data_IF_156256959084
#
_entry.id   IF_156256959084
#
_cell.length_a   1.000
_cell.length_b   1.000
_cell.length_c   1.000
_cell.angle_alpha   90.00
_cell.angle_beta   90.00
_cell.angle_gamma   90.00
#
_symmetry.space_group_name_H-M   'P 1'
#
loop_
_entity.id
_entity.type
_entity.pdbx_description
1 polymer ?
#
# COMPACT_ATOMS: atom_id res chain seq x y z
N UNK A 1 -24.45 60.70 -27.49
CA UNK A 1 -25.08 60.00 -26.15
C UNK A 1 -23.97 59.85 -25.39
N UNK A 2 -24.15 60.48 -24.33
CA UNK A 2 -22.96 60.50 -23.18
C UNK A 2 -22.11 59.61 -22.52
N UNK A 3 -20.71 59.69 -22.31
CA UNK A 3 -19.82 58.94 -21.76
C UNK A 3 -20.60 58.46 -20.25
N UNK A 4 -21.01 59.02 -19.72
CA UNK A 4 -21.68 58.88 -18.69
C UNK A 4 -22.27 57.77 -18.76
N UNK A 5 -23.68 57.70 -20.17
CA UNK A 5 -24.66 56.65 -20.25
C UNK A 5 -24.51 55.03 -20.19
N UNK A 6 -22.97 54.99 -20.59
CA UNK A 6 -22.32 54.00 -20.81
C UNK A 6 -21.77 53.24 -19.60
N UNK A 7 -21.20 54.01 -18.81
CA UNK A 7 -20.76 53.33 -16.94
C UNK A 7 -22.33 53.39 -16.25
N UNK A 8 -22.95 53.78 -16.63
CA UNK A 8 -24.47 53.34 -15.68
C UNK A 8 -24.63 51.51 -16.37
N UNK A 9 -24.84 51.95 -17.41
CA UNK A 9 -25.74 50.62 -17.90
C UNK A 9 -24.57 49.37 -17.96
N UNK A 10 -23.11 49.58 -18.06
CA UNK A 10 -22.43 48.40 -17.75
C UNK A 10 -21.61 48.17 -16.17
N UNK A 11 -22.00 49.07 -15.07
CA UNK A 11 -22.34 49.02 -14.18
C UNK A 11 -23.48 48.68 -13.30
N UNK A 12 -25.03 48.48 -13.98
CA UNK A 12 -26.21 47.88 -13.33
C UNK A 12 -26.32 46.79 -14.32
N UNK A 13 -26.08 46.52 -15.25
CA UNK A 13 -25.72 45.03 -16.30
C UNK A 13 -25.26 44.06 -15.25
N UNK A 14 -24.44 43.97 -14.63
CA UNK A 14 -23.40 42.73 -13.88
C UNK A 14 -24.44 42.65 -12.71
N UNK A 15 -24.70 43.50 -11.74
CA UNK A 15 -25.38 42.91 -10.37
C UNK A 15 -26.64 41.89 -11.40
N UNK A 16 -27.30 42.67 -12.06
CA UNK A 16 -28.36 42.04 -13.17
C UNK A 16 -28.38 40.61 -13.89
N UNK A 17 -27.33 40.21 -14.37
CA UNK A 17 -26.92 39.07 -14.71
C UNK A 17 -26.08 38.21 -13.64
N UNK A 18 -25.70 38.52 -12.65
CA UNK A 18 -25.24 37.76 -11.34
C UNK A 18 -26.62 36.94 -10.67
N UNK A 19 -27.71 38.37 -10.57
CA UNK A 19 -29.46 37.63 -10.04
C UNK A 19 -29.74 36.92 -11.10
N UNK A 20 -29.42 36.21 -12.09
CA UNK A 20 -30.24 35.90 -13.05
C UNK A 20 -29.24 33.84 -13.04
N UNK A 21 -28.45 34.03 -13.15
CA UNK A 21 -27.30 32.97 -12.53
C UNK A 21 -27.48 32.15 -11.23
N UNK A 22 -27.38 32.83 -10.41
CA UNK A 22 -28.05 32.21 -9.01
C UNK A 22 -29.59 31.71 -8.86
N UNK A 23 -30.61 32.70 -9.56
CA UNK A 23 -31.64 32.12 -9.59
C UNK A 23 -31.83 31.06 -10.42
N UNK A 24 -30.89 30.66 -11.58
CA UNK A 24 -31.07 29.52 -12.52
C UNK A 24 -30.47 28.24 -11.73
N UNK A 25 -29.26 28.62 -10.81
CA UNK A 25 -28.79 27.00 -10.15
C UNK A 25 -29.70 27.03 -9.25
N UNK A 26 -30.75 27.85 -8.18
CA UNK A 26 -31.02 27.21 -7.37
C UNK A 26 -32.41 26.74 -7.78
N UNK A 27 -32.95 27.16 -9.16
CA UNK A 27 -34.27 26.31 -9.19
C UNK A 27 -33.34 25.11 -9.67
N UNK A 28 -32.15 25.09 -10.23
CA UNK A 28 -31.72 23.72 -10.04
C UNK A 28 -31.72 22.58 -10.05
N UNK A 29 -31.47 22.46 -8.36
CA UNK A 29 -30.61 22.11 -7.37
C UNK A 29 -32.28 21.51 -6.39
N UNK A 30 -33.67 22.03 -6.79
CA UNK A 30 -34.59 21.20 -6.36
C UNK A 30 -35.25 20.57 -6.75
N UNK A 31 -34.73 19.79 -7.94
CA UNK A 31 -36.03 19.01 -8.68
C UNK A 31 -35.74 17.61 -8.58
N UNK A 32 -34.82 16.80 -7.71
CA UNK A 32 -34.58 15.27 -7.64
C UNK A 32 -35.36 14.62 -6.87
N UNK A 33 -36.58 15.39 -5.80
CA UNK A 33 -36.77 14.68 -4.96
C UNK A 33 -38.20 14.93 -4.41
N UNK A 34 -39.35 13.64 -5.07
CA UNK A 34 -40.50 12.98 -4.83
C UNK A 34 -41.66 12.73 -5.63
N UNK A 35 -41.47 11.68 -6.57
CA UNK A 35 -42.96 11.35 -6.72
C UNK A 35 -42.70 9.57 -6.79
N UNK A 36 -43.82 9.05 -5.18
CA UNK A 36 -43.91 7.66 -5.34
C UNK A 36 -44.93 7.77 -4.41
N UNK A 37 -46.37 7.39 -4.89
CA UNK A 37 -47.42 7.46 -4.37
C UNK A 37 -48.07 6.59 -5.04
N UNK A 38 -47.96 4.91 -4.78
CA UNK A 38 -49.40 4.06 -4.83
C UNK A 38 -50.52 4.50 -5.83
N UNK A 39 -50.78 3.26 -6.40
CA UNK A 39 -51.38 2.46 -7.09
C UNK A 39 -51.49 0.99 -7.21
N UNK A 40 -52.06 0.01 -6.57
CA UNK A 40 -52.49 -1.60 -7.19
C UNK A 40 -54.03 -0.81 -7.16
N UNK A 41 -54.93 -1.57 -7.79
CA UNK A 41 -54.57 -3.79 -7.53
C UNK A 41 -55.35 -4.30 -8.91
N UNK A 42 -55.17 -5.50 -9.10
CA UNK A 42 -56.28 -6.89 -9.54
C UNK A 42 -55.85 -7.54 -10.43
N UNK A 43 -56.05 -8.95 -9.47
CA UNK A 43 -55.90 -10.24 -10.84
C UNK A 43 -56.39 -10.69 -11.68
N UNK A 44 -55.74 -11.77 -11.92
CA UNK A 44 -56.28 -13.38 -12.75
C UNK A 44 -55.18 -13.93 -13.53
N UNK A 45 -55.82 -15.19 -13.42
CA UNK A 45 -55.30 -16.53 -13.06
C UNK A 45 -55.31 -16.95 -14.81
N UNK A 46 -54.55 -18.52 -15.04
CA UNK A 46 -54.56 -19.22 -16.47
C UNK A 46 -53.55 -18.96 -17.66
N UNK A 47 -53.04 -19.23 -18.36
CA UNK A 47 -52.85 -21.16 -18.25
C UNK A 47 -51.60 -21.39 -18.94
N UNK A 48 -51.60 -22.51 -18.65
CA UNK A 48 -50.83 -23.96 -19.71
C UNK A 48 -50.94 -24.26 -20.53
N UNK A 49 -50.48 -24.64 -21.44
CA UNK A 49 -49.90 -25.59 -22.15
C UNK A 49 -48.52 -25.99 -22.68
N UNK A 50 -47.55 -27.11 -22.38
CA UNK A 50 -46.77 -28.27 -23.35
C UNK A 50 -47.01 -27.87 -24.97
N UNK A 51 -45.87 -27.83 -25.64
CA UNK A 51 -44.68 -28.94 -25.15
C UNK A 51 -43.59 -28.44 -26.26
N UNK A 52 -42.08 -29.05 -26.43
CA UNK A 52 -41.88 -29.63 -27.01
C UNK A 52 -40.65 -30.11 -26.59
N UNK A 53 -39.72 -31.52 -26.68
CA UNK A 53 -38.79 -31.94 -26.31
C UNK A 53 -37.34 -31.54 -27.44
N UNK A 54 -36.20 -31.30 -27.11
CA UNK A 54 -34.71 -32.22 -27.69
C UNK A 54 -33.78 -31.83 -26.70
N UNK A 55 -33.21 -33.64 -26.11
CA UNK A 55 -32.19 -33.81 -25.60
C UNK A 55 -31.14 -34.55 -26.36
N UNK A 56 -30.13 -33.84 -26.16
CA UNK A 56 -28.94 -35.09 -27.10
C UNK A 56 -28.22 -35.55 -26.16
N UNK A 57 -28.05 -37.03 -25.68
CA UNK A 57 -27.05 -37.49 -25.06
C UNK A 57 -26.23 -37.99 -25.82
N UNK A 58 -24.85 -37.80 -25.55
CA UNK A 58 -23.77 -38.92 -26.04
C UNK A 58 -22.95 -39.75 -25.44
N UNK A 59 -23.19 -40.99 -25.66
CA UNK A 59 -22.83 -42.27 -25.16
C UNK A 59 -21.48 -42.96 -25.96
N UNK A 60 -20.59 -43.23 -24.61
CA UNK A 60 -19.40 -44.02 -25.10
C UNK A 60 -19.63 -44.77 -26.27
N UNK A 61 -18.62 -45.56 -26.46
CA UNK A 61 -17.63 -46.46 -27.28
C UNK A 61 -16.30 -46.11 -27.68
N UNK A 62 -15.51 -47.20 -27.36
CA UNK A 62 -14.31 -47.34 -27.56
C UNK A 62 -14.07 -48.10 -29.38
N UNK A 63 -12.88 -48.16 -29.86
CA UNK A 63 -12.05 -49.44 -30.11
C UNK A 63 -10.56 -48.95 -29.93
N UNK A 64 -9.91 -50.08 -29.65
CA UNK A 64 -7.95 -50.66 -29.37
C UNK A 64 -7.60 -50.53 -30.63
N UNK A 65 -6.40 -50.21 -30.59
CA UNK A 65 -4.95 -50.90 -30.74
C UNK A 65 -4.44 -50.41 -32.43
N UNK A 66 -3.01 -49.54 -31.80
CA UNK A 66 -1.83 -49.84 -32.34
C UNK A 66 -1.73 -48.91 -33.79
N UNK A 67 -0.35 -48.01 -34.07
CA UNK A 67 0.87 -48.48 -33.63
C UNK A 67 1.48 -47.42 -34.14
N UNK A 68 2.71 -46.98 -32.99
CA UNK A 68 3.94 -46.04 -33.61
C UNK A 68 3.78 -44.66 -32.91
N UNK A 69 5.06 -45.07 -31.47
CA UNK A 69 5.11 -43.49 -30.93
C UNK A 69 6.56 -43.33 -31.40
N UNK A 70 6.69 -42.02 -32.26
CA UNK A 70 7.88 -41.43 -32.31
C UNK A 70 8.69 -40.76 -30.99
N UNK A 71 10.03 -40.99 -30.86
CA UNK A 71 11.24 -41.00 -29.71
C UNK A 71 11.45 -39.63 -29.41
N UNK A 72 10.73 -38.86 -28.46
CA UNK A 72 10.96 -37.68 -27.64
C UNK A 72 12.50 -37.58 -27.17
N UNK A 73 13.28 -37.29 -26.66
CA UNK A 73 14.29 -37.19 -26.17
C UNK A 73 14.06 -37.07 -24.58
N UNK A 74 14.75 -37.65 -23.55
CA UNK A 74 14.59 -37.41 -22.14
C UNK A 74 15.18 -36.43 -21.70
N UNK A 75 14.46 -35.87 -20.73
CA UNK A 75 14.70 -34.57 -19.78
C UNK A 75 16.09 -35.40 -18.85
N UNK A 76 17.14 -34.92 -18.51
CA UNK A 76 17.92 -34.81 -17.21
C UNK A 76 17.24 -35.09 -16.10
N UNK A 77 17.71 -36.32 -15.51
CA UNK A 77 17.19 -37.14 -14.31
C UNK A 77 18.33 -36.39 -13.38
N UNK A 78 17.84 -35.26 -13.09
CA UNK A 78 18.28 -34.52 -11.65
C UNK A 78 17.98 -35.44 -10.28
N UNK A 79 19.31 -36.03 -9.67
CA UNK A 79 19.33 -36.72 -8.70
C UNK A 79 18.56 -36.98 -7.95
N UNK A 80 18.15 -38.01 -7.37
CA UNK A 80 17.75 -38.93 -5.97
C UNK A 80 17.88 -38.24 -4.86
N UNK A 81 17.31 -36.92 -4.69
CA UNK A 81 17.45 -36.53 -3.29
C UNK A 81 17.23 -37.54 -2.00
N UNK A 82 17.95 -38.28 -1.61
CA UNK A 82 17.96 -39.48 -0.62
C UNK A 82 16.94 -38.97 0.88
N UNK A 83 15.88 -39.56 1.00
CA UNK A 83 15.25 -39.31 1.90
C UNK A 83 16.11 -40.35 3.23
N UNK A 84 15.86 -40.37 4.02
CA UNK A 84 16.31 -40.75 5.01
C UNK A 84 14.92 -40.85 6.10
N UNK A 85 14.23 -42.27 5.76
CA UNK A 85 12.94 -42.44 6.29
C UNK A 85 13.78 -42.65 7.95
N UNK A 86 13.42 -41.95 9.25
CA UNK A 86 13.32 -42.07 10.27
C UNK A 86 13.22 -40.87 10.97
N UNK A 87 11.53 -41.03 11.86
CA UNK A 87 11.27 -40.29 12.85
C UNK A 87 12.25 -40.21 13.67
N UNK A 88 13.35 -38.99 13.81
CA UNK A 88 14.63 -38.15 14.58
C UNK A 88 14.32 -37.07 14.73
N UNK A 89 13.90 -36.11 15.62
CA UNK A 89 13.47 -35.02 15.74
C UNK A 89 14.14 -33.87 14.36
N UNK A 90 13.60 -33.06 13.53
CA UNK A 90 13.79 -32.37 12.99
C UNK A 90 14.17 -31.33 13.69
N UNK A 91 15.45 -30.94 13.91
CA UNK A 91 15.97 -29.83 14.94
C UNK A 91 15.74 -28.52 13.88
N UNK A 92 14.30 -28.02 13.69
CA UNK A 92 14.55 -26.56 12.83
C UNK A 92 14.91 -25.63 13.96
N UNK A 93 15.97 -25.58 13.06
CA UNK A 93 17.27 -24.49 14.03
C UNK A 93 16.29 -23.03 13.72
N UNK A 94 16.01 -22.48 14.14
CA UNK A 94 15.48 -21.43 14.50
C UNK A 94 16.68 -20.19 13.97
N UNK A 95 16.12 -20.03 12.93
CA UNK A 95 16.85 -18.34 12.75
C UNK A 95 16.92 -17.03 13.92
N UNK A 96 17.85 -17.07 14.17
CA UNK A 96 17.83 -15.81 14.98
C UNK A 96 17.85 -14.32 13.63
N UNK A 97 16.90 -13.53 14.09
CA UNK A 97 17.19 -12.59 12.85
C UNK A 97 18.65 -11.64 12.99
N UNK A 98 18.79 -10.73 12.45
CA UNK A 98 19.67 -9.83 12.56
C UNK A 98 19.05 -8.23 13.59
N UNK A 99 19.54 -7.92 14.01
CA UNK A 99 19.08 -6.77 15.20
C UNK A 99 18.60 -5.67 14.21
N UNK A 100 17.92 -4.83 14.92
CA UNK A 100 17.45 -3.48 13.95
C UNK A 100 18.71 -2.45 13.90
N UNK A 101 19.31 -2.31 14.94
CA UNK A 101 20.56 -2.01 14.68
C UNK A 101 21.43 -2.30 13.91
N UNK A 102 21.65 -1.17 13.01
CA UNK A 102 22.42 -1.49 11.52
C UNK A 102 21.52 -1.84 10.55
N UNK A 103 20.52 -1.79 10.69
CA UNK A 103 19.05 -1.80 9.59
C UNK A 103 19.43 -0.74 8.23
N UNK A 104 19.48 0.11 9.58
CA UNK A 104 19.94 1.78 8.76
C UNK A 104 20.90 2.20 8.16
N UNK A 105 22.16 1.99 8.53
CA UNK A 105 23.78 1.59 8.08
C UNK A 105 23.74 0.79 6.74
N UNK A 106 22.37 -0.53 6.51
CA UNK A 106 22.59 -0.69 5.32
C UNK A 106 21.70 -0.09 4.17
N UNK A 107 20.56 0.64 4.70
CA UNK A 107 19.75 1.81 4.43
C UNK A 107 20.41 2.82 3.30
N UNK A 108 20.88 3.20 3.95
CA UNK A 108 22.20 4.32 3.43
C UNK A 108 22.92 4.01 2.82
N UNK A 109 23.50 2.67 2.87
CA UNK A 109 24.60 2.01 2.08
C UNK A 109 23.91 1.44 0.49
N UNK A 110 22.57 1.26 0.61
CA UNK A 110 21.67 0.80 -0.48
C UNK A 110 21.35 1.97 -0.99
N UNK A 111 20.30 2.86 -0.50
CA UNK A 111 20.21 4.14 -0.83
C UNK A 111 21.65 4.51 -2.02
N UNK A 112 22.48 5.03 -1.36
CA UNK A 112 23.93 5.41 -1.97
C UNK A 112 24.20 4.66 -3.12
N UNK A 113 24.06 3.37 -2.71
CA UNK A 113 24.82 2.34 -4.20
C UNK A 113 23.64 2.19 -5.35
N UNK A 114 22.34 2.89 -4.66
CA UNK A 114 21.23 2.64 -5.93
C UNK A 114 21.64 4.30 -7.18
N UNK A 115 22.74 5.16 -6.52
CA UNK A 115 22.58 6.17 -6.78
C UNK A 115 22.01 6.84 -7.93
N UNK A 116 21.16 7.61 -7.00
CA UNK A 116 19.63 8.30 -7.51
C UNK A 116 20.36 9.38 -8.56
N UNK A 117 19.92 8.87 -9.48
CA UNK A 117 19.92 9.40 -10.96
C UNK A 117 19.04 11.41 -10.46
N UNK A 118 18.30 11.30 -9.49
CA UNK A 118 17.86 12.40 -9.25
C UNK A 118 18.83 13.22 -8.22
N UNK A 119 18.95 12.88 -7.56
CA UNK A 119 20.17 13.39 -6.61
C UNK A 119 21.39 13.63 -7.56
N UNK A 120 22.06 13.09 -8.40
CA UNK A 120 23.23 13.75 -9.38
C UNK A 120 22.23 14.58 -10.01
N UNK A 121 21.37 14.82 -10.85
CA UNK A 121 20.42 15.65 -11.84
C UNK A 121 20.25 16.89 -10.84
N UNK A 122 19.80 17.15 -9.88
CA UNK A 122 19.45 18.38 -8.93
C UNK A 122 21.13 18.81 -8.44
N UNK A 123 21.58 17.73 -8.07
CA UNK A 123 23.62 18.52 -7.71
C UNK A 123 24.00 18.88 -8.96
N UNK A 124 23.95 18.90 -9.95
CA UNK A 124 24.35 19.43 -11.30
C UNK A 124 23.56 20.54 -11.87
N UNK A 125 22.85 20.98 -11.76
CA UNK A 125 21.68 22.02 -11.66
C UNK A 125 22.20 22.91 -10.56
N UNK A 126 22.56 22.84 -9.50
CA UNK A 126 22.44 23.41 -8.25
C UNK A 126 23.55 23.68 -8.09
N UNK A 127 25.08 23.28 -9.04
CA UNK A 127 26.46 23.15 -8.99
C UNK A 127 26.95 24.50 -9.86
N UNK A 128 25.83 25.17 -10.43
CA UNK A 128 25.89 26.28 -11.45
C UNK A 128 26.04 27.91 -10.81
N UNK A 129 27.39 28.43 -11.13
CA UNK A 129 27.10 29.60 -10.02
C UNK A 129 26.21 30.45 -10.36
N UNK A 130 25.50 31.06 -11.41
CA UNK A 130 24.05 31.48 -10.64
C UNK A 130 23.19 30.96 -11.32
N UNK A 131 21.92 30.69 -10.91
CA UNK A 131 20.64 29.78 -11.57
C UNK A 131 20.08 30.98 -12.13
N UNK A 132 20.16 30.70 -13.22
CA UNK A 132 18.25 31.14 -13.87
C UNK A 132 17.12 30.82 -14.13
N UNK A 133 16.51 31.06 -14.49
CA UNK A 133 14.94 30.92 -14.68
C UNK A 133 14.90 29.20 -14.86
N UNK A 134 15.46 29.22 -15.78
CA UNK A 134 15.72 28.08 -16.84
C UNK A 134 16.18 26.72 -16.23
N UNK A 135 17.46 27.17 -15.18
CA UNK A 135 17.82 26.41 -14.22
C UNK A 135 16.66 25.64 -12.95
N UNK A 136 15.87 26.63 -12.63
CA UNK A 136 14.89 25.83 -11.44
C UNK A 136 14.05 25.43 -12.33
N UNK A 137 13.45 25.50 -13.56
CA UNK A 137 12.66 25.11 -14.39
C UNK A 137 12.88 23.39 -14.43
N UNK A 138 14.30 23.63 -14.84
CA UNK A 138 14.92 22.24 -14.94
C UNK A 138 14.67 21.39 -13.63
N UNK A 139 14.63 21.99 -12.31
CA UNK A 139 14.79 21.14 -11.22
C UNK A 139 13.70 21.10 -10.62
N UNK A 140 12.33 21.58 -11.21
CA UNK A 140 11.11 21.62 -11.20
C UNK A 140 10.79 20.37 -11.62
N UNK A 141 11.44 20.10 -12.62
CA UNK A 141 10.83 18.94 -14.10
C UNK A 141 11.53 17.57 -13.64
N UNK A 142 12.70 17.66 -12.81
CA UNK A 142 13.28 16.73 -12.08
C UNK A 142 12.63 16.38 -11.59
N UNK A 143 12.13 16.97 -10.34
CA UNK A 143 11.28 16.97 -9.36
C UNK A 143 9.97 15.49 -9.60
N UNK A 144 9.51 16.59 -10.78
CA UNK A 144 7.77 16.33 -11.45
C UNK A 144 8.33 14.50 -11.46
N UNK A 145 9.59 14.13 -12.48
CA UNK A 145 9.79 13.10 -13.08
C UNK A 145 10.26 12.17 -12.01
N UNK A 146 10.35 12.55 -10.38
CA UNK A 146 11.14 11.96 -9.74
C UNK A 146 9.64 11.62 -9.12
N UNK A 147 8.61 11.58 -9.05
CA UNK A 147 6.52 11.54 -9.15
C UNK A 147 6.50 11.62 -7.52
N UNK A 148 7.41 13.20 -6.80
CA UNK A 148 7.58 14.03 -5.80
C UNK A 148 6.02 14.77 -5.84
N UNK A 149 5.51 15.04 -6.92
CA UNK A 149 3.63 15.82 -7.21
C UNK A 149 3.71 17.42 -7.42
N UNK A 150 3.12 17.32 -8.18
CA UNK A 150 3.17 19.06 -8.62
C UNK A 150 3.00 20.42 -7.50
N UNK A 151 1.90 19.87 -6.76
CA UNK A 151 1.87 21.02 -5.22
C UNK A 151 2.81 20.58 -4.93
N UNK A 152 3.43 19.36 -4.24
CA UNK A 152 5.06 19.64 -3.18
C UNK A 152 6.05 20.20 -3.84
N UNK A 153 6.50 20.01 -5.23
CA UNK A 153 6.95 20.55 -6.03
C UNK A 153 7.19 21.93 -5.95
N UNK A 154 6.52 22.60 -6.01
CA UNK A 154 6.02 24.02 -6.32
C UNK A 154 6.70 24.61 -5.10
N UNK A 155 5.59 23.97 -3.91
CA UNK A 155 5.96 24.66 -2.55
C UNK A 155 7.74 24.52 -2.28
N UNK A 156 8.53 23.06 -2.59
CA UNK A 156 9.72 23.05 -2.34
C UNK A 156 10.39 24.08 -3.19
N UNK A 157 10.09 24.25 -4.57
CA UNK A 157 10.65 25.39 -5.13
C UNK A 157 10.84 26.65 -4.97
N UNK A 158 9.84 26.85 -4.63
CA UNK A 158 9.41 28.68 -4.22
C UNK A 158 9.83 28.40 -2.90
N UNK A 159 10.18 27.92 -1.78
CA UNK A 159 10.72 27.68 -0.21
C UNK A 159 12.18 28.04 -0.42
N UNK A 160 12.95 27.24 -1.79
CA UNK A 160 14.11 26.79 -1.80
C UNK A 160 14.94 28.63 -2.80
N UNK A 161 13.87 28.85 -3.57
CA UNK A 161 13.97 30.14 -4.12
C UNK A 161 14.58 31.54 -3.42
N UNK A 162 13.03 31.38 -2.18
CA UNK A 162 13.74 32.07 -1.20
C UNK A 162 14.74 32.38 -0.66
N UNK A 163 14.96 30.74 0.24
CA UNK A 163 16.27 30.93 0.76
C UNK A 163 17.19 31.09 0.25
N UNK A 164 17.69 30.45 -0.90
CA UNK A 164 19.11 31.06 -1.27
C UNK A 164 19.50 32.81 -1.69
N UNK A 165 17.81 32.95 -2.35
CA UNK A 165 17.47 34.38 -2.31
C UNK A 165 17.95 35.54 -1.17
N UNK A 166 17.14 35.64 0.06
CA UNK A 166 17.33 35.85 1.57
C UNK A 166 18.67 35.75 2.12
N UNK A 167 19.42 34.41 2.29
CA UNK A 167 20.73 33.97 2.45
C UNK A 167 21.86 34.62 1.42
N UNK A 168 21.27 35.01 0.31
CA UNK A 168 22.82 35.20 -0.40
C UNK A 168 23.54 34.07 -0.53
N UNK A 169 22.93 32.19 -0.62
CA UNK A 169 23.58 31.58 -0.61
C UNK A 169 24.47 31.79 -2.62
N UNK A 170 25.56 31.54 -2.56
CA UNK A 170 26.74 31.29 -3.75
C UNK A 170 27.34 30.41 -3.36
N UNK A 171 27.31 29.14 -2.56
CA UNK A 171 28.35 28.18 -2.52
C UNK A 171 27.11 27.36 -2.73
N UNK A 172 27.44 26.52 -3.95
CA UNK A 172 26.80 24.67 -3.81
C UNK A 172 26.45 24.10 -2.89
N UNK A 173 27.30 24.31 -2.08
CA UNK A 173 27.54 22.95 -0.60
C UNK A 173 26.07 23.59 0.27
N UNK A 174 26.11 25.72 0.51
CA UNK A 174 24.76 25.96 0.72
C UNK A 174 24.13 25.60 0.43
N UNK A 175 23.99 25.49 -1.03
CA UNK A 175 22.65 25.52 -1.89
C UNK A 175 22.16 23.75 -1.26
N UNK A 176 23.20 22.96 -1.70
CA UNK A 176 22.62 21.66 -1.15
C UNK A 176 22.04 21.80 -0.09
N UNK A 177 22.54 22.28 1.50
CA UNK A 177 22.00 21.80 2.12
C UNK A 177 20.53 22.75 2.74
N UNK A 178 20.74 23.55 1.78
CA UNK A 178 19.27 24.17 1.74
C UNK A 178 18.01 23.38 1.32
N UNK A 179 18.81 22.81 -0.17
CA UNK A 179 17.87 21.54 -0.62
C UNK A 179 17.49 20.45 0.31
N UNK A 180 18.57 20.45 0.76
CA UNK A 180 18.48 18.95 1.85
C UNK A 180 17.24 19.55 2.94
N UNK A 181 17.27 20.44 3.66
CA UNK A 181 16.35 21.23 4.34
C UNK A 181 15.32 21.22 4.14
N UNK A 182 14.61 22.16 3.09
CA UNK A 182 13.47 21.86 2.29
C UNK A 182 13.14 20.64 1.97
N UNK A 183 13.70 19.83 1.38
CA UNK A 183 13.17 17.98 1.03
C UNK A 183 12.90 17.39 2.18
N UNK A 184 13.95 17.34 3.57
CA UNK A 184 13.24 16.87 4.13
C UNK A 184 12.10 17.49 5.54
N UNK A 185 11.70 19.09 5.40
CA UNK A 185 10.59 19.74 6.00
C UNK A 185 9.40 18.99 5.21
N UNK A 186 9.24 18.52 3.82
CA UNK A 186 8.66 17.82 2.72
C UNK A 186 8.33 16.91 3.43
N UNK A 187 9.05 16.19 3.81
CA UNK A 187 8.55 15.07 4.44
C UNK A 187 7.98 14.54 5.45
N UNK A 188 7.98 16.04 6.16
CA UNK A 188 7.51 16.52 7.38
C UNK A 188 8.29 15.42 8.41
N UNK A 189 9.42 15.48 9.49
CA UNK A 189 10.01 14.72 10.20
C UNK A 189 9.18 14.82 11.59
N UNK A 190 7.75 15.75 11.69
CA UNK A 190 7.54 15.38 13.37
C UNK A 190 6.47 14.68 12.94
N UNK A 191 5.65 14.04 11.52
CA UNK A 191 4.78 12.57 12.23
C UNK A 191 5.60 11.37 12.56
N UNK A 192 4.34 10.67 13.16
CA UNK A 192 4.66 9.77 14.71
C UNK A 192 4.84 8.60 13.40
N UNK A 193 6.11 7.96 13.24
CA UNK A 193 6.22 7.20 12.68
C UNK A 193 6.31 5.68 13.11
N UNK A 194 6.24 5.72 14.34
CA UNK A 194 6.46 4.60 15.31
C UNK A 194 5.07 3.65 15.06
N UNK A 195 5.70 2.03 14.72
CA UNK A 195 4.62 0.76 14.70
C UNK A 195 3.71 1.27 16.23
N UNK A 196 2.54 1.35 16.13
CA UNK A 196 1.57 1.19 17.12
C UNK A 196 1.85 -0.02 18.00
N UNK A 197 2.16 -0.56 18.39
CA UNK A 197 2.16 -2.22 19.38
C UNK A 197 1.60 -2.16 20.49
N UNK A 198 1.30 -1.23 21.10
CA UNK A 198 0.58 -0.85 22.65
C UNK A 198 -0.14 -2.05 22.42
N UNK A 199 -0.44 -3.20 23.87
CA UNK A 199 -0.96 -3.72 23.88
C UNK A 199 -2.57 -2.88 24.19
N UNK A 200 -3.94 -4.02 23.39
CA UNK A 200 -5.16 -3.02 23.37
C UNK A 200 -5.81 -3.35 24.89
N UNK A 201 -7.17 -3.05 24.69
CA UNK A 201 -8.17 -3.55 25.53
C UNK A 201 -10.11 -4.10 24.52
N UNK A 202 -10.19 -5.36 24.91
CA UNK A 202 -11.27 -5.68 24.02
C UNK A 202 -12.50 -4.92 24.74
N UNK A 203 -13.65 -5.21 24.24
CA UNK A 203 -14.68 -4.56 24.58
C UNK A 203 -15.12 -4.69 25.90
N UNK A 204 -15.09 -6.04 26.07
CA UNK A 204 -15.39 -6.57 27.85
C UNK A 204 -14.20 -6.66 28.58
N UNK A 205 -13.15 -5.46 28.67
CA UNK A 205 -12.31 -4.90 29.68
C UNK A 205 -10.83 -6.05 29.55
N UNK A 206 -10.88 -6.96 28.61
CA UNK A 206 -9.91 -8.29 28.75
C UNK A 206 -8.43 -7.49 28.02
N UNK A 207 -7.39 -7.34 28.42
CA UNK A 207 -6.28 -7.35 27.71
C UNK A 207 -5.69 -7.80 26.32
N UNK A 208 -5.41 -7.55 25.51
CA UNK A 208 -5.07 -7.88 23.76
C UNK A 208 -3.70 -7.49 23.58
N UNK A 209 -3.77 -8.47 22.32
CA UNK A 209 -2.50 -8.34 21.81
C UNK A 209 -2.06 -6.52 20.79
N UNK A 210 -1.49 -5.94 20.43
CA UNK A 210 -1.61 -5.33 19.63
C UNK A 210 -1.77 -5.79 18.02
N UNK A 211 -2.93 -5.47 16.99
CA UNK A 211 -3.49 -6.32 16.09
C UNK A 211 -2.99 -5.05 15.05
N UNK A 212 -2.19 -5.89 13.98
CA UNK A 212 -2.01 -5.05 12.71
C UNK A 212 -2.46 -5.92 11.34
N UNK A 213 -3.09 -5.37 11.27
CA UNK A 213 -3.90 -6.01 9.12
C UNK A 213 -2.53 -4.93 8.43
N UNK A 214 -2.40 -5.83 7.43
CA UNK A 214 -1.40 -5.44 6.53
C UNK A 214 -2.26 -5.52 5.19
N UNK A 215 -3.03 -4.56 4.65
CA UNK A 215 -3.15 -4.15 3.28
C UNK A 215 -2.49 -3.82 2.19
N UNK A 216 -3.15 -3.56 0.73
CA UNK A 216 -2.72 -3.27 -0.38
C UNK A 216 -2.99 -4.05 -1.20
N UNK A 217 -2.47 -3.83 -2.44
CA UNK A 217 -2.72 -4.78 -3.68
C UNK A 217 -1.69 -5.71 -4.39
N UNK A 218 -2.20 -6.74 -5.35
CA UNK A 218 -0.95 -7.67 -5.93
C UNK A 218 -0.14 -7.40 -6.21
N UNK A 219 1.24 -8.08 -5.49
CA UNK A 219 2.54 -8.06 -6.31
C UNK A 219 3.49 -6.52 -5.11
N UNK A 220 2.85 -6.09 -4.40
CA UNK A 220 3.46 -4.65 -3.92
C UNK A 220 4.46 -6.07 -2.34
N UNK A 221 4.26 -6.56 -2.41
CA UNK A 221 4.93 -7.43 -1.26
C UNK A 221 4.50 -7.10 -0.26
N UNK A 222 2.83 -8.10 0.07
CA UNK A 222 2.43 -7.82 1.57
C UNK A 222 2.89 -8.77 2.37
N UNK A 223 2.86 -10.10 2.01
CA UNK A 223 2.82 -11.41 2.36
C UNK A 223 4.52 -11.47 2.69
N UNK A 224 5.64 -10.86 1.98
CA UNK A 224 7.23 -10.80 2.15
C UNK A 224 7.09 -9.65 3.39
N UNK A 225 6.12 -8.75 3.15
CA UNK A 225 6.24 -7.45 4.30
C UNK A 225 5.93 -8.22 5.65
N UNK A 226 4.72 -8.94 5.44
CA UNK A 226 4.55 -9.10 6.90
C UNK A 226 5.50 -10.48 7.67
N UNK A 227 5.99 -11.20 6.57
CA UNK A 227 7.27 -12.09 7.04
C UNK A 227 8.68 -11.91 7.58
N UNK A 228 8.65 -10.30 7.19
CA UNK A 228 10.11 -9.53 6.88
C UNK A 228 9.54 -8.80 8.67
N UNK A 229 8.33 -8.24 8.83
CA UNK A 229 8.42 -7.67 9.84
C UNK A 229 8.37 -8.41 10.90
N UNK A 230 7.29 -9.77 11.09
CA UNK A 230 7.52 -10.68 11.82
C UNK A 230 8.98 -11.26 12.34
N UNK A 231 9.60 -11.02 11.54
CA UNK A 231 11.38 -11.45 12.06
C UNK A 231 11.85 -10.40 12.85
N UNK A 232 11.59 -9.01 12.26
CA UNK A 232 12.18 -7.67 13.28
C UNK A 232 11.44 -7.62 14.53
N UNK A 233 10.35 -8.06 14.87
CA UNK A 233 9.39 -8.09 16.07
C UNK A 233 10.02 -9.35 17.05
N UNK A 234 10.63 -10.29 16.47
CA UNK A 234 11.33 -11.96 16.98
C UNK A 234 12.67 -10.79 17.59
N UNK A 235 12.88 -10.00 16.63
CA UNK A 235 14.60 -9.54 17.03
C UNK A 235 14.56 -8.50 18.13
N UNK A 236 13.41 -7.98 18.06
CA UNK A 236 13.28 -7.20 19.56
C UNK A 236 12.07 -7.75 20.77
N UNK A 237 12.45 -9.15 20.74
CA UNK A 237 12.22 -10.56 22.04
C UNK A 237 10.62 -9.59 22.08
N UNK A 238 9.60 -9.70 21.28
CA UNK A 238 8.13 -9.76 20.84
C UNK A 238 7.81 -10.82 20.19
N UNK A 239 6.90 -11.48 21.35
CA UNK A 239 6.00 -12.49 20.81
C UNK A 239 5.16 -12.68 19.53
N UNK A 240 5.07 -13.25 18.44
CA UNK A 240 4.05 -13.16 17.40
C UNK A 240 3.19 -14.15 17.11
N UNK A 241 1.77 -14.04 16.62
CA UNK A 241 1.24 -14.83 15.87
C UNK A 241 0.94 -14.57 14.68
N UNK A 242 1.22 -14.84 12.97
CA UNK A 242 0.65 -14.37 11.68
C UNK A 242 -0.83 -15.52 11.62
N UNK A 243 -1.32 -13.90 11.05
CA UNK A 243 -3.19 -15.04 10.27
C UNK A 243 -2.77 -14.78 8.80
N UNK A 244 -2.66 -15.70 8.41
CA UNK A 244 -2.74 -16.33 6.50
C UNK A 244 -4.56 -15.73 6.12
N UNK A 245 -5.16 -14.69 6.17
CA UNK A 245 -6.31 -14.09 6.05
C UNK A 245 -6.31 -13.84 3.87
N UNK A 246 -5.02 -14.10 3.52
CA UNK A 246 -5.20 -14.10 2.22
C UNK A 246 -5.19 -15.62 1.42
N UNK A 247 -6.76 -16.00 1.74
CA UNK A 247 -7.52 -17.46 1.52
C UNK A 247 -7.94 -17.35 -0.02
N UNK A 248 -7.71 -16.70 -1.13
CA UNK A 248 -7.80 -16.79 -2.24
C UNK A 248 -6.43 -17.80 -3.16
N UNK A 249 -5.32 -17.23 -2.11
CA UNK A 249 -4.03 -18.07 -2.69
C UNK A 249 -3.22 -19.07 -1.89
N UNK A 250 -3.65 -20.48 -2.11
CA UNK A 250 -2.96 -21.34 -1.13
C UNK A 250 -1.38 -21.04 -0.85
N UNK A 251 -0.68 -20.59 -2.31
CA UNK A 251 0.82 -20.47 -1.98
C UNK A 251 0.93 -19.44 -0.96
N UNK A 252 0.23 -18.36 -0.71
CA UNK A 252 0.70 -17.43 -0.13
C UNK A 252 0.01 -17.64 1.03
N UNK A 253 -0.55 -18.35 1.51
CA UNK A 253 -0.90 -18.82 3.09
C UNK A 253 0.42 -19.96 3.39
N UNK A 254 0.94 -20.88 2.40
CA UNK A 254 1.93 -21.76 2.32
C UNK A 254 3.86 -20.93 2.41
N UNK A 255 3.33 -19.23 1.78
CA UNK A 255 4.78 -18.96 1.99
C UNK A 255 4.59 -18.35 3.16
N UNK A 256 3.62 -17.61 3.84
CA UNK A 256 3.42 -16.89 5.22
C UNK A 256 3.98 -17.75 6.23
N UNK A 257 3.55 -19.14 6.40
CA UNK A 257 4.04 -20.24 7.28
C UNK A 257 5.34 -20.59 7.66
N UNK A 258 5.75 -20.45 6.36
CA UNK A 258 7.39 -20.74 5.99
C UNK A 258 8.26 -19.31 6.78
N UNK A 259 7.79 -18.34 6.39
CA UNK A 259 8.32 -17.18 6.68
C UNK A 259 8.47 -17.32 8.60
N UNK A 260 6.68 -17.70 8.99
CA UNK A 260 6.69 -17.75 10.43
C UNK A 260 7.66 -18.92 11.17
N UNK A 261 7.42 -20.31 10.09
CA UNK A 261 8.19 -21.54 11.00
C UNK A 261 10.06 -20.77 11.09
N UNK A 262 10.66 -20.43 10.37
CA UNK A 262 11.90 -19.80 10.17
C UNK A 262 12.44 -19.23 11.61
N UNK A 263 11.42 -18.52 11.98
CA UNK A 263 11.44 -18.08 13.35
C UNK A 263 10.68 -18.14 14.34
N UNK A 264 10.22 -19.09 14.42
CA UNK A 264 9.21 -20.41 15.28
C UNK A 264 8.06 -19.19 15.75
N UNK A 265 7.64 -18.35 15.49
CA UNK A 265 6.70 -17.97 15.18
C UNK A 265 5.16 -18.81 14.31
N UNK A 266 4.22 -19.16 15.12
CA UNK A 266 3.23 -19.69 14.57
C UNK A 266 2.47 -18.90 14.00
N UNK A 267 1.53 -19.50 12.53
CA UNK A 267 0.69 -19.37 11.53
C UNK A 267 -0.63 -19.79 11.71
N UNK A 268 -1.75 -18.91 11.98
CA UNK A 268 -3.04 -19.39 11.80
C UNK A 268 -3.70 -19.11 10.25
N UNK A 269 -4.26 -20.24 9.91
CA UNK A 269 -4.81 -20.45 8.61
C UNK A 269 -5.91 -21.50 8.48
N UNK A 270 -6.50 -21.20 7.12
CA UNK A 270 -7.58 -22.38 6.80
C UNK A 270 -6.94 -23.50 6.01
N UNK A 271 -7.57 -24.61 6.59
CA UNK A 271 -7.62 -25.93 6.03
C UNK A 271 -7.97 -25.71 4.61
N UNK A 272 -9.26 -24.97 4.31
CA UNK A 272 -9.61 -25.14 3.27
C UNK A 272 -9.43 -23.81 2.52
N UNK A 273 -9.51 -24.28 1.66
CA UNK A 273 -9.33 -23.22 -0.36
C UNK A 273 -10.64 -22.51 -0.39
N UNK A 274 -10.35 -20.59 -0.37
CA UNK A 274 -11.54 -19.89 -0.16
C UNK A 274 -12.00 -19.86 0.75
N UNK A 275 -11.62 -20.17 1.72
CA UNK A 275 -12.59 -20.05 3.50
C UNK A 275 -12.11 -18.29 3.72
N UNK A 276 -13.24 -18.41 4.37
CA UNK A 276 -13.88 -16.62 4.85
C UNK A 276 -12.83 -16.31 5.71
N UNK A 277 -11.88 -15.34 4.89
CA UNK A 277 -10.77 -14.34 5.04
C UNK A 277 -10.71 -14.01 6.69
N UNK A 278 -12.15 -13.29 7.01
CA UNK A 278 -12.69 -13.19 8.38
C UNK A 278 -12.45 -13.77 9.38
N UNK A 279 -12.80 -15.18 9.22
CA UNK A 279 -12.65 -16.22 10.08
C UNK A 279 -11.69 -16.43 10.52
N UNK A 280 -10.76 -16.69 9.59
CA UNK A 280 -9.37 -16.76 9.60
C UNK A 280 -8.21 -15.42 10.74
N UNK A 281 -8.81 -14.43 10.55
CA UNK A 281 -8.82 -13.53 10.50
C UNK A 281 -9.09 -13.24 12.32
N UNK A 282 -9.91 -14.05 12.79
CA UNK A 282 -10.64 -13.79 13.94
C UNK A 282 -9.90 -14.79 14.75
N UNK A 283 -9.46 -16.01 14.42
CA UNK A 283 -9.13 -17.25 15.09
C UNK A 283 -7.78 -16.64 14.92
N UNK A 284 -6.68 -16.23 14.30
CA UNK A 284 -5.73 -15.35 14.62
C UNK A 284 -5.48 -14.47 15.76
N UNK A 285 -6.47 -14.13 16.17
CA UNK A 285 -6.82 -12.84 16.87
C UNK A 285 -6.96 -13.34 18.32
N UNK A 286 -7.75 -14.12 18.69
CA UNK A 286 -8.30 -15.35 19.46
C UNK A 286 -7.23 -16.03 19.88
N UNK A 287 -6.44 -16.81 19.15
CA UNK A 287 -5.33 -17.52 19.38
C UNK A 287 -4.23 -16.88 20.02
N UNK A 288 -3.89 -15.21 19.27
CA UNK A 288 -2.92 -14.63 20.20
C UNK A 288 -3.13 -13.81 21.65
N UNK A 289 -4.59 -13.76 21.99
CA UNK A 289 -4.96 -13.43 23.03
C UNK A 289 -5.12 -15.08 24.16
N UNK A 290 -5.01 -16.38 23.20
CA UNK A 290 -4.87 -17.13 24.14
C UNK A 290 -3.25 -17.56 24.84
N UNK A 291 -2.41 -16.89 23.76
CA UNK A 291 -1.54 -16.79 23.92
C UNK A 291 -0.72 -16.02 24.46
N UNK A 292 -1.51 -14.89 25.25
CA UNK A 292 -1.00 -13.71 25.60
C UNK A 292 0.26 -12.96 25.06
N UNK A 293 -0.01 -13.32 23.59
CA UNK A 293 1.61 -12.91 22.48
C UNK A 293 1.25 -10.87 22.62
N UNK A 294 2.31 -10.69 22.25
CA UNK A 294 2.79 -9.32 22.28
C UNK A 294 1.75 -8.79 20.81
N UNK A 295 1.91 -9.16 19.96
CA UNK A 295 1.44 -8.84 18.83
C UNK A 295 0.63 -9.89 17.44
N UNK A 296 -0.16 -9.67 16.97
CA UNK A 296 -0.85 -10.31 16.03
C UNK A 296 -0.75 -9.57 14.51
N UNK A 297 -0.15 -10.47 13.79
CA UNK A 297 0.09 -9.89 12.40
C UNK A 297 -0.76 -11.05 11.27
N UNK A 298 -1.61 -9.99 10.61
CA UNK A 298 -2.40 -10.62 9.30
C UNK A 298 -2.87 -9.57 8.28
N UNK A 299 -2.21 -10.72 7.21
CA UNK A 299 -2.24 -10.83 5.68
C UNK A 299 -3.43 -10.79 4.69
N UNK A 300 -3.62 -10.49 4.77
CA UNK A 300 -4.93 -10.07 3.41
C UNK A 300 -4.86 -10.42 2.01
N UNK A 301 -5.40 -10.59 1.26
CA UNK A 301 -6.15 -10.51 -0.27
C UNK A 301 -5.72 -8.93 -0.85
N UNK A 302 -5.24 -8.83 -2.19
CA UNK A 302 -5.13 -7.62 -2.61
C UNK A 302 -5.17 -7.30 -4.33
N UNK A 303 -6.58 -8.39 -4.81
CA UNK A 303 -7.41 -8.41 -6.26
C UNK A 303 -8.36 -7.15 -6.44
N UNK A 304 -7.29 -5.86 -6.52
CA UNK A 304 -8.05 -4.69 -6.73
C UNK A 304 -9.52 -4.95 -7.99
N UNK A 305 -8.67 -5.27 -8.94
CA UNK A 305 -9.38 -5.51 -10.04
C UNK A 305 -11.34 -5.80 -9.79
N UNK A 306 -11.02 -6.28 -8.67
CA UNK A 306 -12.58 -6.25 -8.19
C UNK A 306 -13.28 -5.61 -7.00
N UNK A 307 -12.86 -3.98 -7.28
CA UNK A 307 -12.78 -2.90 -5.90
C UNK A 307 -13.92 -2.86 -5.50
N UNK A 308 -15.36 -3.46 -5.86
CA UNK A 308 -16.31 -3.53 -4.58
C UNK A 308 -16.22 -4.60 -3.74
N UNK A 309 -16.00 -6.01 -4.24
CA UNK A 309 -15.86 -7.46 -3.46
C UNK A 309 -14.24 -7.23 -2.52
N UNK A 310 -13.45 -6.40 -2.79
CA UNK A 310 -12.19 -6.30 -2.44
C UNK A 310 -12.46 -5.23 -0.33
N UNK A 311 -13.26 -4.42 -1.29
CA UNK A 311 -13.86 -3.26 -0.03
C UNK A 311 -14.70 -4.17 1.11
N UNK A 312 -15.62 -4.76 0.38
CA UNK A 312 -16.79 -5.46 1.22
C UNK A 312 -16.11 -6.64 1.74
N UNK A 313 -14.81 -7.28 1.43
CA UNK A 313 -13.65 -8.37 2.41
C UNK A 313 -13.16 -7.35 3.40
N UNK A 314 -12.63 -6.54 2.87
CA UNK A 314 -11.39 -6.11 4.24
C UNK A 314 -12.67 -5.22 5.22
N UNK A 315 -13.63 -4.52 4.52
CA UNK A 315 -14.68 -4.14 5.74
C UNK A 315 -15.04 -5.36 6.68
N UNK A 316 -15.52 -6.16 6.05
CA UNK A 316 -15.56 -7.48 6.78
C UNK A 316 -14.82 -7.77 7.91
N UNK A 317 -13.57 -8.09 7.29
CA UNK A 317 -12.18 -8.86 8.41
C UNK A 317 -11.98 -7.50 9.68
N UNK A 318 -11.97 -5.74 8.99
CA UNK A 318 -11.98 -5.05 10.50
C UNK A 318 -13.07 -5.23 11.35
N UNK A 319 -13.80 -5.27 10.78
CA UNK A 319 -15.51 -5.58 11.54
C UNK A 319 -15.57 -6.52 12.52
N UNK A 320 -14.78 -8.12 12.07
CA UNK A 320 -14.65 -9.69 12.54
C UNK A 320 -13.67 -9.38 13.80
N UNK A 321 -12.59 -8.92 13.15
CA UNK A 321 -11.39 -8.51 14.31
C UNK A 321 -11.31 -7.21 15.56
N UNK A 322 -12.14 -6.22 15.10
CA UNK A 322 -12.34 -5.53 16.47
C UNK A 322 -13.60 -5.39 17.00
N UNK A 323 -14.38 -7.04 17.01
CA UNK A 323 -15.30 -7.33 18.02
C UNK A 323 -14.34 -8.38 19.12
N UNK A 324 -12.87 -8.62 18.91
CA UNK A 324 -12.33 -9.55 19.87
C UNK A 324 -11.02 -8.60 20.25
N UNK A 325 -10.46 -7.51 19.41
CA UNK A 325 -9.54 -6.61 19.92
C UNK A 325 -9.40 -5.33 19.07
N UNK A 326 -9.04 -4.50 19.80
CA UNK A 326 -8.84 -3.32 18.85
C UNK A 326 -7.74 -3.31 17.25
N UNK A 327 -7.91 -2.96 16.43
CA UNK A 327 -7.01 -2.46 15.77
C UNK A 327 -6.03 -1.74 16.10
N UNK A 328 -4.60 -1.84 16.35
CA UNK A 328 -3.47 -0.91 16.48
C UNK A 328 -3.01 0.07 15.45
N UNK A 329 -2.93 -1.17 14.13
CA UNK A 329 -2.23 -0.13 13.05
C UNK A 329 -3.43 -1.05 11.79
N UNK A 330 -3.28 -0.56 10.68
CA UNK A 330 -3.52 -1.22 9.55
C UNK A 330 -2.30 -0.26 8.42
N UNK A 331 -1.76 -1.07 8.50
CA UNK A 331 -0.11 -0.93 6.91
C UNK A 331 -0.54 -1.59 6.13
N UNK A 332 -0.63 0.17 5.30
CA UNK A 332 -0.81 -0.43 3.67
C UNK A 332 0.22 -0.74 3.39
N UNK A 333 0.60 -1.71 2.13
CA UNK A 333 1.94 -2.05 1.48
C UNK A 333 2.19 -1.64 0.31
N UNK A 334 2.90 -0.42 -0.64
CA UNK A 334 2.90 0.03 -1.67
C UNK A 334 4.44 -0.32 -2.07
N UNK A 335 4.39 -0.07 -4.06
CA UNK A 335 5.61 -0.88 -4.52
C UNK A 335 5.49 0.88 -4.72
N UNK A 336 7.13 1.03 -4.81
CA UNK A 336 7.56 2.11 -5.02
C UNK A 336 7.70 2.68 -6.27
N UNK A 337 8.08 1.71 -7.37
CA UNK A 337 8.14 1.59 -8.53
C UNK A 337 6.65 2.02 -9.26
N UNK A 338 5.64 2.07 -8.78
CA UNK A 338 4.76 1.89 -8.94
C UNK A 338 3.78 3.61 -9.78
N UNK A 339 4.64 4.20 -8.65
CA UNK A 339 4.06 5.79 -9.43
C UNK A 339 2.83 6.37 -8.45
N UNK A 340 2.40 7.08 -9.66
CA UNK A 340 1.29 7.70 -9.39
C UNK A 340 -0.39 6.77 -9.43
N UNK A 341 0.33 5.24 -10.33
CA UNK A 341 -0.61 4.35 -9.71
C UNK A 341 -1.01 3.78 -8.74
N UNK A 342 0.08 3.69 -7.53
CA UNK A 342 0.31 3.02 -6.20
C UNK A 342 -0.24 4.06 -5.53
N UNK A 343 -0.71 5.43 -6.03
CA UNK A 343 -1.60 6.26 -5.13
C UNK A 343 -3.14 6.62 -5.53
N UNK A 344 -3.27 6.30 -6.81
CA UNK A 344 -4.75 6.02 -7.03
C UNK A 344 -5.50 4.83 -6.08
N UNK A 345 -4.48 3.55 -5.89
CA UNK A 345 -4.56 2.56 -5.20
C UNK A 345 -4.38 2.84 -3.78
N UNK A 346 -3.67 3.58 -3.16
CA UNK A 346 -3.96 3.90 -1.75
C UNK A 346 -5.08 4.34 -1.21
N UNK A 347 -5.82 5.44 -2.00
CA UNK A 347 -6.54 6.18 -1.49
C UNK A 347 -8.01 5.84 -1.70
N UNK A 348 -8.08 4.38 -2.30
CA UNK A 348 -9.21 3.52 -2.52
C UNK A 348 -8.98 2.49 -0.81
N UNK A 349 -7.92 2.09 -0.70
CA UNK A 349 -7.90 1.52 0.63
C UNK A 349 -7.57 2.71 1.88
N UNK A 350 -7.27 3.87 1.83
CA UNK A 350 -7.42 4.59 2.47
C UNK A 350 -9.10 4.85 3.45
N UNK A 351 -10.29 4.70 2.15
CA UNK A 351 -11.48 4.97 2.32
C UNK A 351 -12.10 3.53 3.11
N UNK A 352 -11.77 2.95 3.48
CA UNK A 352 -12.76 1.59 3.98
C UNK A 352 -11.71 0.93 4.66
N UNK A 353 -10.05 0.95 5.10
CA UNK A 353 -9.90 -0.17 5.99
C UNK A 353 -9.21 0.59 7.05
N UNK A 354 -9.42 2.45 6.80
CA UNK A 354 -8.61 2.97 8.42
C UNK A 354 -7.00 3.00 7.94
N UNK A 355 -6.43 3.00 7.30
CA UNK A 355 -4.87 3.32 7.11
C UNK A 355 -4.43 3.99 8.08
N UNK A 356 -3.35 3.44 9.25
CA UNK A 356 -2.85 4.27 10.07
C UNK A 356 -1.16 4.68 9.78
N UNK A 357 -0.88 4.13 8.84
CA UNK A 357 0.52 4.05 8.22
C UNK A 357 0.72 2.92 6.99
N UNK A 358 2.30 3.66 5.63
CA UNK A 358 2.20 2.89 4.53
C UNK A 358 3.70 2.18 4.76
N UNK A 359 3.60 0.67 4.43
CA UNK A 359 5.09 0.56 4.36
C UNK A 359 5.33 0.35 2.93
N UNK A 360 6.73 0.94 2.21
CA UNK A 360 7.19 1.28 0.94
C UNK A 360 7.98 0.12 0.35
N UNK A 361 7.64 -1.01 -0.88
CA UNK A 361 8.59 -1.80 -0.66
C UNK A 361 9.32 -1.21 -1.89
N UNK A 362 10.65 -2.15 -2.56
CA UNK A 362 11.67 -1.97 -4.05
C UNK A 362 11.64 -0.42 -4.08
N UNK A 363 12.21 0.36 -2.74
CA UNK A 363 13.11 1.57 -2.62
C UNK A 363 13.96 1.45 -3.44
N UNK A 364 14.85 0.16 -3.26
CA UNK A 364 16.28 0.41 -3.64
C UNK A 364 16.38 -0.01 -4.97
N UNK A 365 15.26 -0.49 -6.41
CA UNK A 365 15.33 -0.67 -7.25
C UNK A 365 14.65 0.80 -8.42
N UNK A 366 14.25 2.16 -7.55
CA UNK A 366 13.50 3.10 -8.28
C UNK A 366 14.48 4.50 -8.12
N UNK A 367 14.19 4.84 -9.19
CA UNK A 367 14.32 6.31 -9.09
C UNK A 367 13.60 7.68 -8.85
N UNK A 368 12.16 6.50 -8.21
CA UNK A 368 10.93 7.15 -8.18
C UNK A 368 11.24 7.59 -6.80
N UNK A 369 11.65 7.78 -5.85
CA UNK A 369 11.94 8.72 -4.67
C UNK A 369 10.44 9.59 -4.45
N UNK A 370 10.03 10.14 -4.78
CA UNK A 370 9.29 11.31 -4.70
C UNK A 370 7.73 10.41 -4.22
N UNK A 371 7.64 9.88 -4.51
CA UNK A 371 6.42 8.52 -3.81
C UNK A 371 6.07 8.94 -2.82
N UNK A 372 6.92 9.37 -1.82
CA UNK A 372 6.84 9.24 -0.18
C UNK A 372 6.17 10.10 0.32
N UNK A 373 6.70 11.52 -0.57
CA UNK A 373 5.60 12.82 -0.14
C UNK A 373 4.55 12.42 -0.61
N UNK A 374 4.03 12.19 -1.99
CA UNK A 374 3.15 12.50 -3.07
C UNK A 374 2.07 11.21 -1.76
N UNK A 375 2.35 10.21 -1.10
CA UNK A 375 1.18 9.32 -0.88
C UNK A 375 0.94 9.79 0.63
N UNK A 376 2.12 9.91 0.99
CA UNK A 376 1.86 10.67 2.74
C UNK A 376 0.47 12.03 2.94
N UNK A 377 0.89 12.94 1.97
CA UNK A 377 -0.15 14.20 1.59
C UNK A 377 -1.48 13.43 1.23
N UNK A 378 -1.50 12.99 -0.11
CA UNK A 378 -2.81 11.89 -0.46
C UNK A 378 -3.43 11.09 0.88
N UNK A 379 -2.97 10.49 1.45
CA UNK A 379 -3.58 9.75 2.67
C UNK A 379 -3.63 10.42 4.20
N UNK A 380 -3.07 11.21 3.97
CA UNK A 380 -2.53 11.85 5.37
C UNK A 380 -1.87 11.08 6.67
N UNK A 381 -1.46 9.95 6.15
CA UNK A 381 -0.14 8.91 7.18
C UNK A 381 0.64 8.83 6.92
N UNK A 382 2.06 8.47 8.13
CA UNK A 382 3.01 8.63 7.63
C UNK A 382 3.49 7.26 6.90
N UNK A 383 4.72 7.39 6.27
CA UNK A 383 5.67 5.99 5.56
C UNK A 383 5.91 5.62 7.13
N UNK A 384 5.92 4.42 7.72
CA UNK A 384 6.54 3.82 8.92
C UNK A 384 7.91 2.57 8.41
N UNK A 385 7.31 2.05 7.09
CA UNK A 385 8.55 0.95 6.90
C UNK A 385 8.68 1.63 5.68
N UNK A 386 9.81 0.88 5.45
CA UNK A 386 11.05 0.46 3.71
C UNK A 386 11.32 -0.46 3.72
N UNK A 387 11.14 -1.41 2.99
CA UNK A 387 11.61 -2.74 2.35
C UNK A 387 12.96 -2.14 1.02
N UNK A 388 14.25 -2.85 1.44
CA UNK A 388 15.32 -2.33 1.32
C UNK A 388 16.02 -3.47 0.05
N UNK A 389 15.30 -4.12 -0.23
CA UNK A 389 15.83 -5.83 -1.26
C UNK A 389 15.18 -6.93 -0.77
N UNK A 390 15.33 -8.04 -1.45
CA UNK A 390 14.99 -9.34 -1.23
C UNK A 390 15.38 -10.05 -0.11
N UNK A 391 16.41 -9.59 0.44
CA UNK A 391 16.58 -10.45 1.53
C UNK A 391 15.94 -10.33 2.57
N UNK A 392 16.22 -11.20 3.98
CA UNK A 392 14.98 -11.46 4.51
C UNK A 392 14.83 -10.79 5.61
N UNK A 393 16.08 -10.04 5.87
CA UNK A 393 16.29 -8.89 6.76
C UNK A 393 16.29 -7.54 6.64
N UNK A 394 15.99 -6.86 5.06
CA UNK A 394 16.12 -6.04 4.27
C UNK A 394 14.13 -5.36 4.43
N UNK A 395 13.94 -4.83 5.99
CA UNK A 395 12.82 -4.00 6.27
C UNK A 395 13.41 -2.83 7.49
N UNK A 396 13.41 -2.11 7.11
CA UNK A 396 13.74 -0.76 7.83
C UNK A 396 12.85 0.20 8.28
N UNK A 397 12.66 0.66 9.72
CA UNK A 397 11.81 1.77 9.70
C UNK A 397 12.24 3.54 9.04
N UNK A 398 11.08 3.80 8.79
CA UNK A 398 11.16 5.25 8.15
C UNK A 398 12.31 6.57 8.64
N UNK A 399 13.52 6.80 8.32
CA UNK A 399 13.77 8.12 8.99
C UNK A 399 13.39 9.07 7.28
N UNK A 400 13.39 10.06 8.04
CA UNK A 400 13.30 11.32 7.26
C UNK A 400 14.61 11.70 6.45
N UNK A 401 15.48 11.71 7.51
CA UNK A 401 16.55 12.33 7.17
C UNK A 401 17.97 11.39 6.47
N UNK A 402 17.65 10.23 7.21
CA UNK A 402 18.48 8.88 6.16
C UNK A 402 17.82 9.15 4.97
N UNK A 403 16.32 9.22 4.72
CA UNK A 403 15.86 9.35 2.93
C UNK A 403 16.53 9.78 2.37
N UNK A 404 16.17 11.27 2.58
CA UNK A 404 16.92 12.29 1.82
C UNK A 404 18.02 12.71 1.52
N UNK A 405 18.89 11.90 2.84
CA UNK A 405 20.66 12.10 2.64
C UNK A 405 20.75 10.57 1.72
N UNK A 406 19.88 9.46 1.12
CA UNK A 406 20.29 8.75 0.31
C UNK A 406 19.78 9.37 -1.13
N UNK A 407 19.03 9.99 -0.85
CA UNK A 407 18.59 10.49 -2.08
C UNK A 407 19.16 11.62 -2.79
N UNK A 408 20.04 12.09 -1.93
CA UNK A 408 21.29 13.39 -2.64
C UNK A 408 22.43 12.74 -2.56
N UNK A 409 22.50 11.54 -1.73
CA UNK A 409 23.92 11.00 -2.21
C UNK A 409 23.99 10.12 -3.40
N UNK A 410 25.59 10.53 -4.00
CA UNK A 410 26.08 10.43 -5.45
C UNK A 410 27.49 9.69 -5.44
#
# INVERSE_FOLDING_TARGET
>A
MNQDTWTYLLAAGIPAALLVAVSTVLVRRRGDKAEADEAAPTTAVAEAPSAEAAAEQESAQAPGSATAVDELPPLPTDEELDVPATPGDLDIQLEKPAPVEGRFARLRGRLARSGSPLGTRLLAVLSRDHLTEDDWDELEETLLLADVGAGPTGDLIDALRTQVRVEGLKDPAAVRAALREQLIALVDPSLDRSLNLAPGTAPDGTPTPAVLLVVGVNGTGKTTTVGKLARVLVAEDKSVVLGAADTFRAAAADQLETWGSRVGVPTVRSDRDGADPAAVAFDAVRTGKASNVDVVLVDTAGRLQNKAGLMDELGKITRVITREAPLSEVLLVLDATTGQNGLNQARVFGEVAGVTGIALTKLDGTAKGGIVVAVQRELGVPVKLVGLGEGPDDLAPFDAADFVDGLLES
#
